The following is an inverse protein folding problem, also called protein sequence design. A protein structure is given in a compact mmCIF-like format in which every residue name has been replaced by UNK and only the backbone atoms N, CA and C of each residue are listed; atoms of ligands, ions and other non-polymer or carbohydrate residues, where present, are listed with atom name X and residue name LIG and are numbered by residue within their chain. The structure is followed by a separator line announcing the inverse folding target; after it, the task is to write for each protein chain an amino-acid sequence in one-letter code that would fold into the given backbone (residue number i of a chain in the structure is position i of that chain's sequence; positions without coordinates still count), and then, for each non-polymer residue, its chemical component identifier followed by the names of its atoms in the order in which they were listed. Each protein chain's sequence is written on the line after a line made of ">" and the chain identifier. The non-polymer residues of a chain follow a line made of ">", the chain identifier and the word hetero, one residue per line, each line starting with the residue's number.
data_IF_056270441567
#
_entry.id   IF_056270441567
#
_cell.length_a   1.000
_cell.length_b   1.000
_cell.length_c   1.000
_cell.angle_alpha   90.00
_cell.angle_beta   90.00
_cell.angle_gamma   90.00
#
_symmetry.space_group_name_H-M   'P 1'
#
loop_
_entity.id
_entity.type
_entity.pdbx_description
1 polymer ?
#
# COMPACT_ATOMS: atom_id res chain seq x y z
N UNK A 1 33.69 3.91 7.47
CA UNK A 1 32.89 2.99 7.42
C UNK A 1 31.04 2.90 8.28
N UNK A 2 31.37 4.22 9.21
CA UNK A 2 29.61 4.02 9.38
C UNK A 2 29.25 5.50 9.36
N UNK A 3 29.60 5.97 8.11
CA UNK A 3 29.12 7.63 8.08
C UNK A 3 28.66 7.57 6.84
N UNK A 4 28.11 6.34 5.78
CA UNK A 4 27.99 6.46 4.22
C UNK A 4 26.24 5.98 4.44
N UNK A 5 25.52 5.23 5.28
CA UNK A 5 24.30 4.72 5.86
C UNK A 5 23.40 5.90 6.02
N UNK A 6 23.57 7.06 6.28
CA UNK A 6 23.24 8.40 6.92
C UNK A 6 22.84 9.20 5.46
N UNK A 7 23.14 8.79 4.31
CA UNK A 7 22.70 9.50 3.14
C UNK A 7 21.73 9.74 2.76
N UNK A 8 20.77 9.92 3.44
CA UNK A 8 19.67 10.76 2.23
C UNK A 8 18.80 10.47 2.26
N UNK A 9 18.39 9.93 3.43
CA UNK A 9 16.17 10.07 2.90
C UNK A 9 15.91 11.82 2.29
N UNK A 10 16.84 11.95 1.19
CA UNK A 10 15.99 12.96 -0.08
C UNK A 10 15.07 13.04 -0.27
N UNK A 11 14.09 13.54 0.54
CA UNK A 11 12.94 13.89 0.02
C UNK A 11 13.11 14.51 -1.13
N UNK A 12 13.89 14.35 -2.01
CA UNK A 12 14.07 15.20 -3.02
C UNK A 12 12.66 14.73 -4.28
N UNK A 13 11.25 15.36 -3.83
CA UNK A 13 10.56 15.35 -4.72
C UNK A 13 11.04 14.93 -6.38
N UNK A 14 11.18 13.88 -6.81
CA UNK A 14 10.88 13.55 -8.14
C UNK A 14 9.69 14.29 -8.60
N UNK A 15 9.29 15.28 -9.10
CA UNK A 15 8.55 16.35 -9.38
C UNK A 15 8.63 15.13 -10.36
N UNK A 16 7.30 14.19 -10.49
CA UNK A 16 6.44 13.37 -11.15
C UNK A 16 5.49 15.10 -11.76
N UNK A 17 5.87 14.85 -13.08
CA UNK A 17 5.23 16.18 -13.53
C UNK A 17 4.59 15.55 -14.97
N UNK A 18 3.36 14.17 -14.21
CA UNK A 18 2.75 13.77 -14.46
C UNK A 18 1.81 12.58 -13.70
N UNK A 19 1.11 11.24 -14.43
CA UNK A 19 0.12 10.80 -12.85
C UNK A 19 0.93 9.77 -12.67
N UNK A 20 0.82 9.67 -11.17
CA UNK A 20 1.01 9.15 -10.06
C UNK A 20 0.23 8.19 -9.45
N UNK A 21 0.57 6.93 -8.92
CA UNK A 21 -0.25 6.74 -8.16
C UNK A 21 -0.25 6.28 -6.71
N UNK A 22 -1.04 7.05 -6.04
CA UNK A 22 -0.88 6.75 -4.31
C UNK A 22 -1.52 5.22 -3.80
N UNK A 23 -0.96 4.63 -2.57
CA UNK A 23 -1.50 3.82 -2.14
C UNK A 23 -1.94 4.48 -0.67
N UNK A 24 -3.55 4.64 -0.82
CA UNK A 24 -4.33 5.42 0.30
C UNK A 24 -4.69 4.38 1.34
N UNK A 25 -4.61 2.99 1.18
CA UNK A 25 -4.70 1.91 2.50
C UNK A 25 -3.59 0.51 2.21
N UNK A 26 -2.83 0.40 2.66
CA UNK A 26 -2.27 -0.16 2.86
C UNK A 26 -2.69 -2.03 2.96
N UNK A 27 -2.20 -3.23 2.41
CA UNK A 27 -2.79 -4.61 3.04
C UNK A 27 -2.09 -4.46 4.89
N UNK A 28 -3.18 -5.35 5.39
CA UNK A 28 -2.89 -5.69 6.64
C UNK A 28 -1.54 -7.03 6.53
N UNK A 29 -0.32 -6.22 7.57
CA UNK A 29 0.99 -6.78 7.08
C UNK A 29 0.65 -8.25 7.87
N UNK A 30 -0.47 -8.88 8.73
CA UNK A 30 -0.44 -10.06 10.00
C UNK A 30 -1.74 -10.58 9.38
N UNK A 31 -2.02 -11.48 9.98
CA UNK A 31 -3.31 -12.38 10.16
C UNK A 31 -4.37 -12.87 9.26
N UNK A 32 -3.66 -12.58 7.61
CA UNK A 32 -4.31 -13.12 6.64
C UNK A 32 -3.40 -14.59 6.55
N UNK A 33 -4.54 -15.50 6.11
CA UNK A 33 -4.37 -16.85 5.62
C UNK A 33 -4.32 -17.11 4.15
N UNK A 34 -3.83 -17.42 3.42
CA UNK A 34 -2.77 -17.83 1.85
C UNK A 34 -3.96 -19.53 2.11
N UNK A 35 -4.26 -19.48 1.19
CA UNK A 35 -5.05 -21.52 1.29
C UNK A 35 -4.56 -21.92 0.17
N UNK A 36 -4.96 -23.16 -0.06
CA UNK A 36 -4.38 -24.21 -1.13
C UNK A 36 -5.54 -24.07 -1.97
N UNK A 37 -5.23 -24.45 -3.04
CA UNK A 37 -6.56 -24.62 -4.14
C UNK A 37 -7.45 -25.39 -3.94
N UNK A 38 -7.69 -26.59 -3.34
CA UNK A 38 -8.78 -27.44 -3.05
C UNK A 38 -9.35 -27.14 -2.02
N UNK A 39 -9.03 -26.08 -0.65
CA UNK A 39 -9.85 -25.59 -0.33
C UNK A 39 -11.33 -24.31 -0.60
N UNK A 40 -11.35 -24.74 -2.46
CA UNK A 40 -12.15 -23.79 -2.95
C UNK A 40 -12.11 -22.00 -2.66
N UNK A 41 -12.89 -21.29 -3.36
CA UNK A 41 -13.30 -20.39 -3.91
C UNK A 41 -13.58 -19.40 -2.52
N UNK A 42 -13.97 -18.21 -2.09
CA UNK A 42 -14.69 -17.84 -1.32
C UNK A 42 -14.16 -17.48 0.44
N UNK A 43 -12.90 -17.72 0.89
CA UNK A 43 -11.89 -17.44 2.06
C UNK A 43 -12.20 -16.05 2.53
N UNK A 44 -12.28 -14.96 2.20
CA UNK A 44 -12.74 -13.55 2.37
C UNK A 44 -11.39 -12.94 2.14
N UNK A 45 -11.75 -11.90 1.33
CA UNK A 45 -10.41 -10.52 0.93
C UNK A 45 -9.32 -10.27 1.71
N UNK A 46 -8.36 -10.26 1.38
CA UNK A 46 -7.33 -9.06 2.23
C UNK A 46 -7.37 -8.14 3.08
N UNK A 47 -7.69 -7.48 3.86
CA UNK A 47 -8.23 -6.52 4.53
C UNK A 47 -6.58 -5.78 4.62
N UNK A 48 -7.29 -4.24 4.64
CA UNK A 48 -6.53 -3.75 5.05
C UNK A 48 -6.00 -3.03 6.37
N UNK A 49 -4.77 -2.28 6.50
CA UNK A 49 -4.17 -2.02 7.88
C UNK A 49 -5.00 -1.48 8.55
N UNK A 50 -5.99 -0.33 8.47
CA UNK A 50 -7.08 -0.15 9.03
C UNK A 50 -7.79 -0.91 9.75
N UNK A 51 -8.28 -1.75 8.95
CA UNK A 51 -9.56 -2.77 8.88
C UNK A 51 -9.33 -3.23 10.50
N UNK A 52 -10.53 -3.20 11.29
CA UNK A 52 -10.82 -3.96 12.21
C UNK A 52 -12.46 -4.34 12.28
N UNK A 53 -12.76 -5.21 13.50
CA UNK A 53 -13.40 -6.48 13.26
C UNK A 53 -14.77 -5.54 13.30
N UNK A 54 -15.32 -4.43 13.66
CA UNK A 54 -16.61 -3.85 13.14
C UNK A 54 -16.49 -2.36 11.80
N UNK A 55 -15.37 -2.45 11.60
CA UNK A 55 -14.99 -1.77 10.17
C UNK A 55 -13.87 -2.37 9.47
N UNK A 56 -14.26 -3.10 8.55
CA UNK A 56 -14.16 -3.99 7.16
C UNK A 56 -13.23 -2.80 6.28
N UNK A 57 -12.30 -2.52 6.10
CA UNK A 57 -11.36 -1.67 5.14
C UNK A 57 -10.27 -2.85 4.40
N UNK A 58 -10.19 -2.45 3.02
CA UNK A 58 -9.62 -2.94 1.71
C UNK A 58 -8.50 -2.60 0.88
N UNK A 59 -7.36 -2.91 0.65
CA UNK A 59 -5.70 -2.35 0.20
C UNK A 59 -6.63 -1.55 -0.90
N UNK A 60 -6.51 0.13 -0.69
CA UNK A 60 -6.61 0.74 -1.86
C UNK A 60 -5.84 1.80 -2.40
N UNK A 61 -5.73 1.53 -3.98
CA UNK A 61 -5.07 3.01 -4.56
C UNK A 61 -5.92 4.14 -4.94
N UNK A 62 -5.16 5.24 -5.45
CA UNK A 62 -5.58 6.26 -6.33
C UNK A 62 -4.50 7.03 -7.17
N UNK A 63 -5.21 6.84 -8.33
CA UNK A 63 -4.69 7.91 -9.34
C UNK A 63 -4.49 9.51 -9.42
N UNK A 64 -3.44 9.80 -9.31
CA UNK A 64 -3.33 11.87 -9.47
C UNK A 64 -2.51 12.18 -10.57
N UNK A 65 -3.47 13.05 -10.96
CA UNK A 65 -3.13 13.50 -11.80
C UNK A 65 -2.42 15.05 -11.65
N UNK A 66 -1.24 15.20 -11.83
CA UNK A 66 -0.41 16.59 -11.58
C UNK A 66 -0.69 17.43 -12.31
N UNK A 67 -1.92 18.59 -12.62
CA UNK A 67 -2.11 19.43 -13.48
C UNK A 67 -1.55 20.54 -13.30
N UNK A 68 0.30 20.54 -13.99
CA UNK A 68 0.31 21.76 -14.06
C UNK A 68 -0.27 22.85 -14.88
N UNK A 69 -0.71 23.94 -13.80
CA UNK A 69 -0.80 25.15 -13.93
C UNK A 69 0.49 26.07 -14.34
#
# INVERSE_FOLDING_TARGET
>A
NVEIINKNFDWLCVSVDGPFLQILEQPKQRGFRFRYGCEGPSHGGLPGASSEKNRKTYPTVKFFLKVCC
#
